data_IF_062154566415
#
_entry.id   IF_062154566415
#
_cell.length_a   1.000
_cell.length_b   1.000
_cell.length_c   1.000
_cell.angle_alpha   90.00
_cell.angle_beta   90.00
_cell.angle_gamma   90.00
#
_symmetry.space_group_name_H-M   'P 1'
#
loop_
_entity.id
_entity.type
_entity.pdbx_description
1 polymer ?
#
# COMPACT_ATOMS: atom_id res chain seq x y z
N UNK A 1 24.39 -10.15 -15.23
CA UNK A 1 23.18 -10.41 -15.05
C UNK A 1 22.25 -10.24 -15.72
N UNK A 2 21.78 -8.92 -16.51
CA UNK A 2 20.81 -8.70 -17.08
C UNK A 2 20.17 -9.32 -18.35
N UNK A 3 20.74 -10.49 -19.25
CA UNK A 3 20.78 -11.66 -19.66
C UNK A 3 19.87 -12.40 -18.88
N UNK A 4 20.63 -12.97 -17.90
CA UNK A 4 19.93 -14.07 -17.42
C UNK A 4 18.65 -13.83 -16.61
N UNK A 5 18.75 -12.39 -16.04
CA UNK A 5 17.54 -11.72 -15.45
C UNK A 5 15.92 -11.98 -16.47
N UNK A 6 16.68 -11.53 -17.99
CA UNK A 6 15.80 -11.76 -19.44
C UNK A 6 15.32 -13.31 -19.98
N UNK A 7 16.41 -14.14 -19.09
CA UNK A 7 16.08 -15.93 -19.73
C UNK A 7 15.77 -16.58 -18.55
N UNK A 8 15.96 -16.40 -17.38
CA UNK A 8 15.86 -17.25 -15.98
C UNK A 8 14.55 -16.75 -15.48
N UNK A 9 14.23 -15.07 -14.95
CA UNK A 9 13.18 -14.50 -14.26
C UNK A 9 11.80 -14.26 -15.25
N UNK A 10 10.51 -14.44 -14.90
CA UNK A 10 9.59 -14.57 -15.57
C UNK A 10 8.89 -12.61 -15.63
N UNK A 11 9.47 -11.64 -16.68
CA UNK A 11 8.81 -10.52 -16.41
C UNK A 11 7.63 -10.40 -16.01
N UNK A 12 6.76 -9.29 -15.98
CA UNK A 12 5.31 -8.57 -15.80
C UNK A 12 5.28 -7.78 -17.44
N UNK A 13 6.06 -7.38 -17.63
CA UNK A 13 6.10 -6.22 -18.82
C UNK A 13 7.01 -6.56 -20.21
N UNK A 14 6.63 -6.63 -21.25
CA UNK A 14 7.81 -6.68 -22.61
C UNK A 14 8.93 -5.61 -22.48
N UNK A 15 8.81 -4.35 -21.34
CA UNK A 15 9.48 -3.63 -21.56
C UNK A 15 10.04 -3.83 -20.07
N UNK A 16 11.05 -4.48 -19.37
CA UNK A 16 11.59 -4.10 -18.20
C UNK A 16 12.94 -3.34 -17.90
N UNK A 17 12.49 -2.25 -17.30
CA UNK A 17 13.64 -1.33 -17.10
C UNK A 17 15.22 -2.42 -16.80
N UNK A 18 14.87 -3.11 -16.48
CA UNK A 18 16.36 -3.84 -16.26
C UNK A 18 17.34 -3.49 -15.20
N UNK A 19 17.34 -2.45 -14.47
CA UNK A 19 18.46 -1.84 -13.85
C UNK A 19 19.20 -3.32 -12.93
N UNK A 20 19.86 -2.85 -12.77
CA UNK A 20 21.09 -4.01 -12.44
C UNK A 20 21.57 -3.55 -10.76
N UNK A 21 20.83 -3.74 -9.91
CA UNK A 21 20.95 -3.68 -8.62
C UNK A 21 22.33 -4.57 -7.92
N UNK A 22 22.98 -3.13 -7.77
CA UNK A 22 24.06 -3.51 -6.36
C UNK A 22 23.85 -3.75 -5.06
N UNK A 23 23.14 -2.55 -4.11
CA UNK A 23 22.59 -2.14 -3.14
C UNK A 23 21.67 -1.39 -2.99
N UNK A 24 21.30 -1.10 -1.55
CA UNK A 24 20.81 0.47 -1.35
C UNK A 24 20.48 0.88 -0.32
N UNK A 25 21.06 1.60 0.82
CA UNK A 25 20.83 2.69 2.00
C UNK A 25 20.01 3.57 1.71
N UNK A 26 19.25 3.81 2.78
CA UNK A 26 18.46 5.62 3.32
C UNK A 26 17.69 5.53 1.92
N UNK A 27 17.37 6.73 1.32
CA UNK A 27 16.72 6.92 -0.04
C UNK A 27 17.46 6.44 -0.94
N UNK A 28 18.54 5.50 -1.14
CA UNK A 28 19.50 5.47 -2.69
C UNK A 28 19.55 4.27 -3.02
N UNK A 29 19.25 3.66 -3.84
CA UNK A 29 19.84 2.68 -5.13
C UNK A 29 21.10 2.68 -5.47
N UNK A 30 21.71 1.58 -5.63
CA UNK A 30 22.87 1.62 -6.31
C UNK A 30 23.19 0.59 -7.46
N UNK A 31 24.06 1.10 -8.68
CA UNK A 31 24.01 -0.26 -9.51
C UNK A 31 24.97 -0.74 -9.70
N UNK A 32 25.64 -1.92 -10.80
CA UNK A 32 26.79 -2.89 -10.11
C UNK A 32 28.00 -2.00 -10.96
N UNK A 33 27.71 -0.87 -11.49
CA UNK A 33 27.97 0.08 -11.80
C UNK A 33 28.74 1.44 -10.82
N UNK A 34 28.03 1.41 -9.86
CA UNK A 34 28.65 2.20 -8.65
C UNK A 34 27.56 3.77 -9.09
N UNK A 35 26.72 3.61 -10.04
CA UNK A 35 26.12 5.09 -10.47
C UNK A 35 24.96 4.94 -9.02
N UNK A 36 24.64 6.26 -8.58
CA UNK A 36 23.67 6.27 -7.35
C UNK A 36 22.32 6.74 -8.07
N UNK A 37 20.97 6.25 -7.34
CA UNK A 37 19.77 6.63 -7.72
C UNK A 37 19.13 7.47 -6.32
N UNK A 38 18.20 7.99 -6.20
CA UNK A 38 17.35 8.89 -5.05
C UNK A 38 16.46 7.92 -5.62
N UNK A 39 16.14 7.51 -5.18
CA UNK A 39 14.23 6.44 -4.94
C UNK A 39 13.46 7.75 -4.00
N UNK A 40 12.08 7.71 -5.26
CA UNK A 40 11.18 8.07 -4.94
C UNK A 40 9.89 6.70 -5.17
N UNK A 41 10.25 6.09 -4.87
CA UNK A 41 9.18 5.32 -5.23
C UNK A 41 9.33 3.97 -3.97
N UNK A 42 10.59 3.75 -3.29
CA UNK A 42 10.42 3.07 -1.72
C UNK A 42 10.13 1.97 -1.87
N UNK A 43 9.94 0.99 -3.46
CA UNK A 43 9.33 -0.40 -3.35
C UNK A 43 8.16 -0.28 -3.46
N UNK A 44 7.76 1.01 -4.18
CA UNK A 44 6.10 1.11 -3.95
C UNK A 44 5.35 1.38 -3.07
N UNK A 45 6.20 2.06 -1.40
CA UNK A 45 5.35 2.25 -0.62
C UNK A 45 5.71 1.42 0.76
N UNK A 46 6.71 0.04 0.13
CA UNK A 46 7.46 -0.98 0.98
C UNK A 46 8.38 -0.61 2.15
N UNK A 47 9.19 0.34 1.16
CA UNK A 47 10.65 0.47 1.98
C UNK A 47 10.26 2.12 2.78
N UNK A 48 9.35 2.20 3.99
CA UNK A 48 8.48 3.45 4.06
C UNK A 48 9.70 4.26 5.19
N UNK A 49 10.53 3.07 5.89
CA UNK A 49 11.51 3.49 6.40
C UNK A 49 12.92 3.60 5.76
N UNK A 50 13.13 3.75 4.76
CA UNK A 50 14.26 3.61 3.73
C UNK A 50 15.03 2.21 3.31
N UNK A 51 16.11 1.49 2.90
CA UNK A 51 16.60 0.85 2.58
C UNK A 51 17.70 0.59 3.65
N UNK A 52 17.71 -0.79 4.21
CA UNK A 52 18.40 -0.81 5.28
C UNK A 52 18.62 -0.18 6.32
N UNK A 53 17.12 0.06 7.03
CA UNK A 53 17.18 0.87 8.01
C UNK A 53 17.54 0.09 9.71
N UNK A 54 18.88 0.67 10.35
CA UNK A 54 19.45 -0.18 11.12
C UNK A 54 18.61 -1.08 12.37
N UNK A 55 17.19 -0.35 12.91
CA UNK A 55 16.54 -1.05 14.29
C UNK A 55 15.85 -2.09 13.16
N UNK A 56 15.44 -1.93 11.74
CA UNK A 56 14.53 -3.35 11.11
C UNK A 56 15.93 -4.23 11.26
N UNK A 57 16.93 -3.78 10.52
CA UNK A 57 17.97 -5.09 10.04
C UNK A 57 18.74 -5.51 11.55
N UNK A 58 18.77 -4.80 12.56
CA UNK A 58 18.85 -5.24 13.72
C UNK A 58 17.39 -6.31 14.16
N UNK A 59 16.67 -5.68 14.48
CA UNK A 59 15.32 -6.87 14.80
C UNK A 59 15.34 -8.29 14.20
N UNK A 60 15.31 -7.91 12.95
CA UNK A 60 15.96 -9.50 11.75
C UNK A 60 16.96 -10.34 12.03
N UNK A 61 17.89 -9.62 12.75
CA UNK A 61 19.54 -10.44 12.70
C UNK A 61 19.12 -11.20 13.97
N UNK A 62 18.37 -9.97 15.40
CA UNK A 62 18.13 -10.93 16.42
C UNK A 62 17.21 -11.93 16.61
N UNK A 63 16.47 -12.15 15.56
CA UNK A 63 15.42 -13.00 15.79
C UNK A 63 15.95 -14.13 14.79
N UNK A 64 16.61 -14.14 13.70
CA UNK A 64 17.69 -15.22 13.43
C UNK A 64 18.76 -15.78 13.74
N UNK A 65 19.33 -15.16 15.02
CA UNK A 65 19.91 -16.20 15.74
C UNK A 65 19.20 -16.68 16.95
N UNK A 66 18.15 -16.39 17.08
CA UNK A 66 16.54 -17.58 18.19
C UNK A 66 16.58 -18.18 17.44
N UNK A 67 15.93 -17.99 16.37
CA UNK A 67 15.10 -18.90 15.11
C UNK A 67 14.37 -18.33 13.81
N UNK A 68 14.46 -18.90 12.83
CA UNK A 68 13.52 -18.71 11.33
C UNK A 68 12.47 -18.74 11.14
N UNK A 69 11.88 -20.13 11.91
CA UNK A 69 10.58 -20.43 11.39
C UNK A 69 10.80 -21.46 12.75
N UNK A 70 9.09 -21.14 13.10
CA UNK A 70 8.12 -22.83 13.61
C UNK A 70 7.11 -22.40 13.35
N UNK A 71 6.35 -23.17 13.43
CA UNK A 71 4.54 -23.61 12.87
C UNK A 71 3.75 -22.72 13.44
N UNK A 72 2.88 -21.74 12.52
CA UNK A 72 2.27 -20.40 13.28
C UNK A 72 0.93 -21.01 13.42
N UNK A 73 0.28 -20.99 12.47
CA UNK A 73 -1.15 -21.18 12.45
C UNK A 73 -1.90 -20.79 14.12
N UNK A 74 -1.34 -19.95 14.69
CA UNK A 74 -2.14 -19.54 15.83
C UNK A 74 -2.01 -20.62 17.45
N UNK A 75 -1.19 -21.53 16.89
CA UNK A 75 -1.02 -22.50 17.55
C UNK A 75 0.16 -22.11 18.82
N UNK A 76 1.02 -21.56 18.46
CA UNK A 76 2.53 -21.20 19.67
C UNK A 76 2.08 -20.09 19.52
N UNK A 77 2.75 -19.49 20.73
CA UNK A 77 3.03 -18.01 21.10
C UNK A 77 4.67 -17.82 20.70
N UNK A 78 4.40 -16.71 19.28
CA UNK A 78 5.71 -16.11 19.41
C UNK A 78 5.65 -14.74 19.98
N UNK A 79 6.69 -14.03 20.97
CA UNK A 79 7.09 -13.03 21.19
C UNK A 79 7.10 -12.38 20.04
N UNK A 80 7.97 -12.25 18.72
CA UNK A 80 7.39 -10.90 17.97
C UNK A 80 6.11 -10.88 17.54
N UNK A 81 5.20 -11.51 16.93
CA UNK A 81 4.02 -11.66 16.59
C UNK A 81 3.10 -11.29 17.65
N UNK A 82 2.98 -11.73 19.00
CA UNK A 82 2.16 -10.99 19.71
C UNK A 82 2.59 -9.52 20.28
N UNK A 83 3.84 -9.49 20.48
CA UNK A 83 4.54 -8.00 20.75
C UNK A 83 3.74 -6.99 19.46
N UNK A 84 4.14 -7.46 18.18
CA UNK A 84 3.48 -6.46 17.02
C UNK A 84 2.20 -6.55 17.37
N UNK A 85 1.54 -7.58 17.45
CA UNK A 85 -0.08 -7.58 17.70
C UNK A 85 -0.89 -6.69 18.60
N UNK A 86 -0.08 -6.56 19.62
CA UNK A 86 0.27 -6.02 21.21
C UNK A 86 -0.21 -4.18 20.70
N UNK A 87 1.25 -4.41 20.24
CA UNK A 87 1.32 -2.69 20.02
C UNK A 87 0.41 -2.29 18.41
N UNK A 88 0.14 -2.36 17.92
CA UNK A 88 -0.97 -2.50 16.89
C UNK A 88 -1.78 -2.21 17.07
N UNK A 89 -2.82 -3.00 18.00
CA UNK A 89 -3.74 -2.69 19.14
C UNK A 89 -4.30 -1.49 19.99
N UNK A 90 -2.98 -1.20 20.39
CA UNK A 90 -2.73 0.21 21.21
C UNK A 90 -3.01 1.28 20.16
N UNK A 91 -2.48 1.25 18.77
CA UNK A 91 -2.45 2.40 18.09
C UNK A 91 -4.31 2.11 17.35
N UNK A 92 -4.72 0.94 17.41
CA UNK A 92 -6.17 1.39 16.27
C UNK A 92 -7.50 1.51 17.24
N UNK A 93 -7.98 2.43 16.82
CA UNK A 93 -9.09 2.72 17.26
C UNK A 93 -9.81 1.57 17.67
N UNK A 94 -10.77 1.63 18.82
CA UNK A 94 -12.05 0.47 19.06
C UNK A 94 -13.08 0.42 17.79
N UNK A 95 -13.78 -1.00 17.32
CA UNK A 95 -13.52 -1.97 18.16
C UNK A 95 -12.37 -2.99 17.69
N UNK A 96 -11.35 -1.95 16.72
CA UNK A 96 -10.22 -2.77 16.22
C UNK A 96 -9.34 -3.55 16.65
N UNK A 97 -9.41 -4.76 17.43
CA UNK A 97 -8.18 -5.11 18.44
C UNK A 97 -7.91 -6.15 17.90
N UNK A 98 -7.91 -7.36 16.89
CA UNK A 98 -7.69 -8.37 16.70
C UNK A 98 -6.90 -8.41 15.58
N UNK A 99 -5.67 -9.16 15.35
CA UNK A 99 -5.33 -8.90 13.94
C UNK A 99 -4.83 -10.58 13.37
N UNK A 100 -5.02 -10.80 12.17
CA UNK A 100 -4.36 -11.79 11.57
C UNK A 100 -3.13 -11.88 10.86
N UNK A 101 -2.07 -12.45 10.62
CA UNK A 101 -0.63 -11.79 10.08
C UNK A 101 -0.87 -12.98 9.15
N UNK A 102 -0.75 -12.58 7.85
CA UNK A 102 -0.25 -12.85 6.42
C UNK A 102 1.06 -12.56 5.73
N UNK A 103 1.58 -13.25 4.60
CA UNK A 103 2.67 -12.97 3.72
C UNK A 103 2.49 -11.49 2.97
N UNK A 104 0.99 -11.30 2.55
CA UNK A 104 1.17 -10.40 1.32
C UNK A 104 -0.32 -9.49 1.71
N UNK A 105 -0.39 -7.50 1.12
CA UNK A 105 -1.20 -7.34 1.20
C UNK A 105 -2.46 -8.12 0.49
N UNK A 106 -2.52 -8.73 -0.80
CA UNK A 106 -3.31 -9.96 -1.60
C UNK A 106 -3.88 -10.47 -0.68
N UNK A 107 -2.99 -11.43 0.20
CA UNK A 107 -3.44 -12.62 1.38
C UNK A 107 -4.58 -11.84 2.25
N UNK A 108 -4.28 -10.36 3.03
CA UNK A 108 -4.90 -9.91 3.56
C UNK A 108 -6.22 -9.60 3.07
N UNK A 109 -6.40 -9.46 1.94
CA UNK A 109 -7.37 -8.78 1.07
C UNK A 109 -8.62 -10.13 0.99
N UNK A 110 -7.48 -11.38 0.82
CA UNK A 110 -8.31 -12.64 0.49
C UNK A 110 -9.10 -13.16 2.06
N UNK A 111 -8.22 -13.00 2.67
CA UNK A 111 -8.80 -12.98 4.64
C UNK A 111 -9.79 -11.86 4.97
N UNK A 112 -9.56 -10.81 4.67
CA UNK A 112 -10.85 -9.91 4.85
C UNK A 112 -11.92 -10.19 3.84
N UNK A 113 -12.49 -10.33 2.72
CA UNK A 113 -13.38 -11.02 1.65
C UNK A 113 -13.93 -12.70 2.40
N UNK A 114 -13.18 -13.05 2.73
CA UNK A 114 -13.39 -14.31 3.94
C UNK A 114 -14.08 -14.36 4.85
N UNK A 115 -13.36 -13.09 5.87
CA UNK A 115 -14.00 -12.63 7.35
C UNK A 115 -15.95 -12.02 7.01
N UNK A 116 -15.96 -11.33 5.83
CA UNK A 116 -16.75 -10.08 5.39
C UNK A 116 -17.83 -11.76 5.32
N UNK A 117 -17.75 -12.24 4.20
CA UNK A 117 -18.92 -13.59 4.16
C UNK A 117 -18.99 -14.58 4.98
N UNK A 118 -18.21 -14.71 6.00
CA UNK A 118 -18.86 -15.45 7.35
C UNK A 118 -19.09 -14.81 8.21
N UNK A 119 -18.98 -12.94 8.51
CA UNK A 119 -19.73 -12.56 9.55
C UNK A 119 -20.97 -11.95 9.12
N UNK A 120 -21.26 -11.95 7.57
CA UNK A 120 -22.63 -11.94 7.68
C UNK A 120 -23.60 -12.84 6.43
N UNK A 121 -23.10 -13.98 6.47
CA UNK A 121 -23.85 -15.07 5.78
C UNK A 121 -24.05 -14.51 4.42
N UNK A 122 -23.65 -13.06 3.69
CA UNK A 122 -23.65 -12.89 2.23
C UNK A 122 -22.62 -13.41 1.33
N UNK A 123 -22.72 -13.02 -0.14
CA UNK A 123 -22.08 -13.31 -1.44
C UNK A 123 -21.59 -12.17 -1.82
N UNK A 124 -22.34 -11.02 -1.79
CA UNK A 124 -21.71 -9.80 -2.52
C UNK A 124 -21.02 -8.99 -2.30
N UNK A 125 -19.92 -8.36 -3.25
CA UNK A 125 -18.99 -7.50 -2.49
C UNK A 125 -19.53 -6.40 -3.72
N UNK A 126 -18.72 -4.95 -3.12
CA UNK A 126 -18.62 -4.01 -3.73
C UNK A 126 -17.38 -3.64 -3.82
N UNK A 127 -16.89 -2.57 -4.62
CA UNK A 127 -15.50 -2.23 -4.66
C UNK A 127 -16.28 -0.94 -5.85
N UNK A 128 -14.25 -0.04 -5.89
CA UNK A 128 -14.25 0.88 -6.77
C UNK A 128 -13.69 0.51 -8.16
N UNK A 129 -14.64 1.41 -8.96
CA UNK A 129 -14.14 1.42 -10.60
C UNK A 129 -12.43 1.97 -10.26
N UNK A 130 -11.26 1.19 -10.73
CA UNK A 130 -10.06 1.84 -10.50
C UNK A 130 -9.27 1.67 -9.79
N UNK A 131 -10.03 1.02 -8.50
CA UNK A 131 -9.39 0.22 -7.22
C UNK A 131 -8.45 -1.00 -7.85
N UNK A 132 -7.68 -0.86 -6.58
CA UNK A 132 -6.04 -2.31 -6.55
C UNK A 132 -6.34 -3.06 -5.28
N UNK A 133 -6.20 -3.83 -5.25
CA UNK A 133 -6.34 -4.72 -3.71
C UNK A 133 -5.39 -5.76 -3.68
N UNK A 134 -4.48 -6.22 -5.18
CA UNK A 134 -4.07 -7.61 -5.45
C UNK A 134 -3.98 -8.29 -6.46
N UNK A 135 -3.69 -9.44 -6.57
CA UNK A 135 -3.53 -10.02 -7.94
C UNK A 135 -3.48 -11.52 -7.75
N UNK A 136 -4.49 -12.20 -6.24
CA UNK A 136 -4.97 -13.44 -6.41
C UNK A 136 -6.65 -13.32 -7.00
N UNK A 137 -6.89 -14.36 -6.95
CA UNK A 137 -8.14 -14.51 -7.68
C UNK A 137 -8.85 -13.57 -7.30
N UNK A 138 -9.68 -14.11 -5.67
CA UNK A 138 -10.26 -13.65 -5.08
C UNK A 138 -10.25 -11.51 -5.18
N UNK A 139 -8.86 -11.15 -4.78
CA UNK A 139 -8.47 -9.98 -4.87
C UNK A 139 -8.39 -9.38 -6.31
N UNK A 140 -8.64 -10.35 -7.23
CA UNK A 140 -8.07 -9.88 -8.35
C UNK A 140 -9.85 -9.23 -9.07
N UNK A 141 -10.80 -10.48 -8.28
CA UNK A 141 -12.33 -9.98 -8.63
C UNK A 141 -12.95 -8.64 -8.19
N UNK A 142 -12.00 -8.05 -7.03
CA UNK A 142 -12.82 -6.88 -6.47
C UNK A 142 -11.57 -5.77 -6.79
N UNK A 143 -10.82 -5.90 -8.32
CA UNK A 143 -9.71 -4.87 -8.36
C UNK A 143 -10.76 -4.39 -9.68
N UNK A 144 -10.82 -2.79 -9.54
CA UNK A 144 -11.93 -2.23 -10.40
C UNK A 144 -11.35 -1.92 -11.83
N UNK A 145 -10.26 -2.63 -12.52
CA UNK A 145 -9.87 -2.26 -13.79
C UNK A 145 -9.86 -3.32 -14.94
N UNK A 146 -10.79 -3.62 -15.66
CA UNK A 146 -11.12 -4.77 -16.40
C UNK A 146 -10.14 -5.24 -17.27
N UNK A 147 -9.08 -4.26 -18.22
CA UNK A 147 -8.07 -4.80 -19.13
C UNK A 147 -7.00 -5.67 -18.27
N UNK A 148 -6.93 -5.96 -17.22
CA UNK A 148 -5.83 -6.25 -16.06
C UNK A 148 -6.56 -7.75 -15.76
N UNK A 149 -7.71 -7.85 -15.62
CA UNK A 149 -8.25 -9.01 -15.37
C UNK A 149 -8.84 -10.19 -16.14
N UNK A 150 -9.23 -9.56 -17.69
CA UNK A 150 -10.50 -10.20 -18.11
C UNK A 150 -9.62 -11.40 -18.28
N UNK A 151 -8.13 -11.01 -19.00
CA UNK A 151 -7.71 -12.59 -19.64
C UNK A 151 -7.78 -13.83 -18.05
N UNK A 152 -8.20 -13.66 -16.92
CA UNK A 152 -8.33 -14.73 -16.00
C UNK A 152 -9.58 -14.93 -15.25
N UNK A 153 -10.44 -14.48 -16.18
CA UNK A 153 -11.54 -14.86 -15.63
C UNK A 153 -12.07 -16.73 -16.31
N UNK A 154 -12.62 -17.16 -15.30
CA UNK A 154 -14.03 -16.75 -14.14
C UNK A 154 -13.19 -16.13 -12.73
N UNK A 155 -13.68 -15.28 -12.46
CA UNK A 155 -13.18 -14.32 -11.48
C UNK A 155 -14.75 -14.91 -10.34
N UNK A 156 -14.75 -14.67 -9.00
CA UNK A 156 -15.62 -14.84 -8.22
C UNK A 156 -16.73 -13.62 -8.30
N UNK A 157 -18.09 -14.24 -8.16
CA UNK A 157 -19.73 -14.05 -8.79
C UNK A 157 -19.59 -12.82 -7.73
N UNK A 158 -20.36 -11.87 -8.19
CA UNK A 158 -21.47 -11.34 -7.23
C UNK A 158 -20.65 -10.24 -6.82
N UNK A 159 -19.81 -9.39 -7.86
CA UNK A 159 -19.28 -8.48 -8.02
C UNK A 159 -19.45 -7.04 -8.29
N UNK A 160 -19.68 -5.81 -7.78
CA UNK A 160 -20.27 -4.24 -8.27
C UNK A 160 -19.11 -3.83 -8.48
N UNK A 161 -19.81 -3.01 -8.98
CA UNK A 161 -18.45 -1.40 -8.56
C UNK A 161 -19.05 -0.30 -8.69
N UNK A 162 -19.11 0.86 -7.96
CA UNK A 162 -18.93 2.01 -7.89
C UNK A 162 -17.93 3.06 -8.35
N UNK A 163 -18.32 4.53 -8.30
CA UNK A 163 -17.26 5.61 -8.77
C UNK A 163 -17.20 5.98 -7.36
N UNK A 164 -15.75 5.95 -7.07
CA UNK A 164 -15.14 7.03 -5.74
C UNK A 164 -15.53 8.31 -5.92
N UNK A 165 -15.98 8.71 -4.62
CA UNK A 165 -16.89 10.14 -4.78
C UNK A 165 -18.11 10.24 -5.11
N UNK A 166 -18.78 9.24 -5.95
CA UNK A 166 -20.10 9.40 -6.53
C UNK A 166 -20.91 8.73 -5.15
N UNK A 167 -21.82 9.94 -4.78
CA UNK A 167 -22.47 9.84 -3.56
C UNK A 167 -23.71 8.89 -4.00
N UNK A 168 -23.84 8.90 -5.49
CA UNK A 168 -25.21 8.34 -5.66
C UNK A 168 -24.71 6.74 -5.98
N UNK A 169 -23.90 6.15 -5.90
CA UNK A 169 -23.84 4.92 -6.08
C UNK A 169 -23.54 4.25 -4.64
N UNK A 170 -23.36 4.88 -3.86
CA UNK A 170 -23.90 4.22 -2.19
C UNK A 170 -25.11 3.81 -2.45
N UNK A 171 -26.01 3.87 -2.90
CA UNK A 171 -27.26 3.32 -3.07
C UNK A 171 -27.24 2.09 -3.68
N UNK A 172 -25.67 1.27 -3.92
CA UNK A 172 -25.67 0.28 -4.57
C UNK A 172 -25.56 -0.80 -3.16
N UNK A 173 -24.59 -0.33 -2.34
CA UNK A 173 -24.71 -1.06 -0.73
C UNK A 173 -26.14 -1.69 -0.39
N UNK A 174 -26.34 -2.25 -0.74
CA UNK A 174 -27.44 -3.38 -0.41
C UNK A 174 -27.80 -4.46 0.84
N UNK A 175 -28.68 -4.85 1.30
CA UNK A 175 -29.07 -6.04 2.11
C UNK A 175 -28.76 -7.18 1.50
N UNK A 176 -28.09 -7.48 0.53
CA UNK A 176 -27.60 -8.40 -0.32
C UNK A 176 -25.65 -8.20 0.33
N UNK A 177 -25.29 -6.98 0.25
CA UNK A 177 -24.09 -7.16 0.41
C UNK A 177 -23.08 -7.63 1.34
N UNK A 178 -22.15 -8.13 1.30
CA UNK A 178 -21.46 -8.99 2.59
C UNK A 178 -20.67 -7.62 2.84
N UNK A 179 -19.55 -7.07 1.84
CA UNK A 179 -18.76 -6.10 2.13
C UNK A 179 -18.75 -4.92 1.00
N UNK A 180 -18.07 -3.65 1.40
CA UNK A 180 -17.49 -3.19 0.31
C UNK A 180 -16.39 -2.91 0.86
N UNK A 181 -15.25 -2.69 -0.36
CA UNK A 181 -13.53 -2.93 0.11
C UNK A 181 -13.50 -1.40 -0.58
N UNK A 182 -12.44 -0.48 0.42
CA UNK A 182 -11.94 0.75 -0.39
C UNK A 182 -11.03 1.30 0.07
N UNK A 183 -10.38 1.61 -0.98
CA UNK A 183 -8.86 2.54 -0.31
C UNK A 183 -9.09 3.81 0.45
N UNK A 184 -7.91 3.97 1.32
CA UNK A 184 -8.76 5.40 2.06
C UNK A 184 -8.02 6.60 1.55
N UNK A 185 -6.81 6.33 0.55
CA UNK A 185 -6.83 7.12 -0.90
C UNK A 185 -6.57 6.23 -2.00
N UNK A 186 -7.34 6.32 -3.13
CA UNK A 186 -7.61 5.08 -4.09
C UNK A 186 -5.66 5.61 -5.20
N UNK A 187 -4.89 4.33 -4.94
CA UNK A 187 -3.93 4.33 -4.99
C UNK A 187 -3.46 4.57 -6.68
N UNK A 188 -4.48 3.44 -7.07
CA UNK A 188 -3.71 3.29 -8.58
C UNK A 188 -4.53 4.24 -9.48
N UNK A 189 -5.57 4.88 -9.22
CA UNK A 189 -6.18 5.71 -9.87
C UNK A 189 -5.87 7.46 -10.01
N UNK A 190 -4.23 7.90 -9.30
CA UNK A 190 -3.70 8.62 -9.37
C UNK A 190 -3.49 9.57 -7.69
N UNK A 191 -4.20 8.67 -6.67
CA UNK A 191 -3.61 8.89 -5.64
C UNK A 191 -5.24 10.31 -5.09
N UNK A 192 -6.68 10.23 -5.52
CA UNK A 192 -7.53 10.58 -5.29
C UNK A 192 -7.67 10.29 -3.84
N UNK A 193 -7.95 11.04 -3.07
CA UNK A 193 -8.33 11.51 -1.69
C UNK A 193 -10.57 11.64 -1.63
N UNK A 194 -10.87 10.90 -0.72
CA UNK A 194 -11.85 10.92 -0.49
C UNK A 194 -12.56 12.44 -0.44
N UNK A 195 -13.40 12.76 -0.53
CA UNK A 195 -14.28 14.35 -1.02
C UNK A 195 -16.04 14.44 -0.27
N UNK A 196 -16.16 15.35 0.51
CA UNK A 196 -17.42 15.70 0.88
C UNK A 196 -17.61 14.48 1.82
N UNK A 197 -17.24 13.93 2.52
CA UNK A 197 -17.81 13.06 3.70
C UNK A 197 -17.95 11.67 2.80
N UNK A 198 -17.39 11.50 1.79
CA UNK A 198 -17.62 9.92 0.92
C UNK A 198 -17.31 9.09 1.73
N UNK A 199 -16.08 8.65 2.17
CA UNK A 199 -16.17 7.31 3.39
C UNK A 199 -16.74 7.31 4.58
N UNK A 200 -17.36 8.17 5.07
CA UNK A 200 -18.65 8.45 6.11
C UNK A 200 -19.81 8.28 5.79
N UNK A 201 -20.40 8.21 4.72
CA UNK A 201 -21.60 8.15 4.20
C UNK A 201 -21.83 6.82 3.54
N UNK A 202 -20.41 5.99 3.15
CA UNK A 202 -20.37 4.58 3.18
C UNK A 202 -20.18 3.81 4.18
N UNK A 203 -19.65 4.22 5.33
CA UNK A 203 -19.73 3.60 6.80
C UNK A 203 -21.49 3.84 6.91
N UNK A 204 -21.95 4.91 7.10
CA UNK A 204 -23.39 5.12 7.48
C UNK A 204 -24.47 3.98 6.33
N UNK A 205 -24.15 4.15 5.60
CA UNK A 205 -24.74 2.98 4.75
C UNK A 205 -24.63 1.83 4.89
N UNK A 206 -22.72 1.52 4.96
CA UNK A 206 -23.21 0.10 5.39
C UNK A 206 -23.30 -0.17 6.93
N UNK A 207 -24.02 0.36 7.95
CA UNK A 207 -24.62 0.07 9.01
C UNK A 207 -25.73 0.04 9.08
N UNK A 208 -26.78 0.86 8.12
CA UNK A 208 -27.91 0.56 7.84
C UNK A 208 -28.45 -0.83 6.75
N UNK A 209 -27.82 -0.92 6.39
CA UNK A 209 -28.03 -2.34 5.81
C UNK A 209 -27.04 -3.82 6.36
N UNK A 210 -26.55 -3.58 7.14
CA UNK A 210 -25.67 -4.31 7.90
C UNK A 210 -24.44 -5.21 7.14
N UNK A 211 -23.90 -4.11 5.73
CA UNK A 211 -22.83 -4.35 5.25
C UNK A 211 -21.59 -4.24 6.25
N UNK A 212 -20.10 -5.08 5.66
CA UNK A 212 -18.88 -4.07 6.22
C UNK A 212 -18.31 -3.46 5.41
N UNK A 213 -17.75 -2.70 5.84
CA UNK A 213 -16.47 -1.33 5.50
C UNK A 213 -15.22 -2.10 5.70
N UNK A 214 -14.61 -2.30 4.45
CA UNK A 214 -12.96 -2.79 4.48
C UNK A 214 -12.30 -2.00 3.75
N UNK A 215 -11.46 -1.26 4.78
CA UNK A 215 -10.84 -0.23 4.25
C UNK A 215 -9.40 -0.53 4.21
N UNK A 216 -9.00 -0.57 2.77
CA UNK A 216 -7.23 -1.01 2.38
C UNK A 216 -6.05 0.28 3.11
N UNK A 217 -5.58 0.01 4.00
CA UNK A 217 -4.33 0.51 3.93
C UNK A 217 -3.39 0.00 3.95
N UNK A 218 -3.05 -0.83 3.27
CA UNK A 218 -1.68 -1.72 2.57
C UNK A 218 -0.81 -0.06 2.24
N UNK A 219 -1.19 0.80 1.16
CA UNK A 219 -0.65 1.59 0.99
C UNK A 219 -0.88 2.98 1.47
N UNK A 220 -1.73 3.31 1.98
CA UNK A 220 -1.87 4.39 3.11
C UNK A 220 -1.34 4.86 4.45
N UNK A 221 -1.40 3.79 4.38
CA UNK A 221 -1.20 3.04 6.00
C UNK A 221 0.41 3.74 6.57
N UNK A 222 0.46 3.04 8.08
CA UNK A 222 1.71 3.29 8.54
C UNK A 222 2.70 4.59 8.22
N UNK A 223 1.85 5.59 8.63
CA UNK A 223 2.85 7.19 8.48
C UNK A 223 2.55 8.05 7.24
N UNK A 224 2.30 7.11 5.88
CA UNK A 224 2.39 7.81 4.55
C UNK A 224 1.39 8.89 3.97
N UNK A 225 0.51 9.16 5.07
CA UNK A 225 -0.42 10.52 4.83
C UNK A 225 -0.43 11.94 5.83
N UNK A 226 0.43 11.09 6.79
CA UNK A 226 1.01 11.93 7.75
C UNK A 226 0.08 11.75 8.61
N UNK A 227 -0.99 10.10 9.01
CA UNK A 227 -1.78 9.76 9.83
C UNK A 227 -0.78 8.36 10.39
N UNK A 228 -1.35 7.73 11.25
CA UNK A 228 -0.56 6.42 11.19
C UNK A 228 -1.37 5.50 10.52
N UNK A 229 -2.60 5.48 10.10
CA UNK A 229 -3.62 5.01 8.91
C UNK A 229 -3.88 6.20 8.20
N UNK A 230 -4.38 5.86 7.31
CA UNK A 230 -5.03 6.84 5.97
C UNK A 230 -6.05 7.37 6.58
N UNK A 231 -7.11 6.32 7.06
CA UNK A 231 -8.82 6.16 7.57
C UNK A 231 -9.05 7.46 8.39
N UNK A 232 -7.81 7.64 9.19
CA UNK A 232 -7.83 8.83 10.66
C UNK A 232 -8.06 10.16 9.80
N UNK A 233 -7.65 10.37 8.36
CA UNK A 233 -8.19 11.81 8.38
C UNK A 233 -9.10 11.94 7.61
N UNK A 234 -10.08 11.07 7.52
CA UNK A 234 -11.48 11.20 7.19
C UNK A 234 -12.12 10.53 7.97
N UNK A 235 -12.24 10.62 9.55
CA UNK A 235 -13.22 10.40 10.81
C UNK A 235 -14.08 9.10 10.31
N UNK A 236 -13.28 8.29 9.86
CA UNK A 236 -13.98 6.94 9.45
C UNK A 236 -13.14 6.01 10.74
N UNK A 237 -13.97 5.05 10.60
CA UNK A 237 -13.60 3.64 11.71
C UNK A 237 -14.07 2.76 10.86
N UNK A 238 -13.67 1.70 9.95
CA UNK A 238 -13.91 0.73 9.41
C UNK A 238 -14.16 -0.50 10.00
N UNK A 239 -14.83 -1.53 9.83
CA UNK A 239 -15.65 -3.11 10.46
C UNK A 239 -14.11 -3.52 10.51
N UNK A 240 -13.40 -3.46 9.03
CA UNK A 240 -11.81 -4.13 8.80
C UNK A 240 -11.27 -3.61 8.06
N UNK A 241 -9.62 -3.33 8.74
CA UNK A 241 -8.57 -2.69 8.18
C UNK A 241 -7.70 -3.70 7.39
N UNK A 242 -7.49 -3.92 6.19
CA UNK A 242 -6.13 -4.67 5.73
C UNK A 242 -5.31 -3.72 5.42
N UNK A 243 -3.02 -4.55 5.77
CA UNK A 243 -2.43 -3.61 5.57
C UNK A 243 -1.87 -4.24 5.07
N UNK A 244 -0.24 -3.92 4.96
CA UNK A 244 0.73 -4.58 3.98
C UNK A 244 1.53 -3.58 3.93
N UNK A 245 3.00 -3.66 2.84
CA UNK A 245 3.88 -2.55 2.37
C UNK A 245 4.53 -2.44 3.54
N UNK A 246 4.15 -0.98 4.07
CA UNK A 246 5.37 -0.27 4.98
C UNK A 246 5.17 -0.74 5.90
N UNK A 247 4.31 -1.74 6.56
CA UNK A 247 4.36 -2.44 8.06
C UNK A 247 5.37 -3.23 7.86
N UNK A 248 6.28 -3.88 6.91
CA UNK A 248 7.23 -4.90 7.47
C UNK A 248 8.79 -3.73 6.53
N UNK A 249 8.83 -2.79 6.73
CA UNK A 249 10.12 -2.01 6.57
C UNK A 249 10.84 -2.78 5.80
N UNK A 250 10.15 -2.95 4.22
CA UNK A 250 10.72 -3.90 3.00
C UNK A 250 11.01 -4.91 3.21
N UNK A 251 10.47 -6.03 4.31
CA UNK A 251 9.68 -7.68 4.69
C UNK A 251 8.63 -7.81 4.10
N UNK A 252 8.19 -9.02 3.36
CA UNK A 252 7.11 -9.34 3.05
C UNK A 252 5.92 -9.68 3.61
N UNK A 253 4.67 -9.10 3.95
CA UNK A 253 4.30 -8.68 5.08
C UNK A 253 2.66 -8.40 4.28
N UNK A 254 1.21 -9.17 5.13
CA UNK A 254 0.15 -8.22 5.41
C UNK A 254 -0.51 -9.19 6.48
N UNK A 255 -1.53 -7.99 6.83
CA UNK A 255 -2.48 -8.27 8.00
C UNK A 255 -3.89 -7.69 7.70
N UNK A 256 -5.04 -8.24 8.36
CA UNK A 256 -6.26 -7.80 8.62
C UNK A 256 -7.06 -7.90 10.19
N UNK A 257 -7.44 -6.68 10.24
CA UNK A 257 -7.52 -6.26 12.15
C UNK A 257 -9.16 -6.24 11.80
N UNK A 258 -9.89 -6.77 12.75
CA UNK A 258 -11.37 -6.38 13.25
C UNK A 258 -11.50 -6.29 14.59
N UNK A 259 -12.53 -5.99 14.41
CA UNK A 259 -12.93 -6.37 16.19
C UNK A 259 -13.33 -8.19 16.50
N UNK A 260 -12.76 -8.27 17.78
CA UNK A 260 -12.46 -10.02 18.46
C UNK A 260 -13.91 -10.37 18.10
N UNK A 261 -14.52 -10.35 18.31
CA UNK A 261 -15.57 -11.19 17.90
C UNK A 261 -16.02 -11.62 16.39
N UNK A 262 -15.66 -11.07 15.38
CA UNK A 262 -15.31 -11.25 13.61
C UNK A 262 -14.37 -12.20 13.63
N UNK A 263 -13.39 -11.77 14.27
CA UNK A 263 -12.01 -12.95 14.61
C UNK A 263 -12.14 -13.70 14.38
N UNK A 264 -12.91 -14.15 15.78
CA UNK A 264 -12.91 -15.74 16.62
C UNK A 264 -13.71 -16.53 15.58
N UNK A 265 -14.64 -15.87 14.71
CA UNK A 265 -15.24 -16.93 13.61
C UNK A 265 -14.32 -17.34 12.91
N UNK A 266 -13.09 -17.11 12.39
CA UNK A 266 -12.30 -17.46 11.90
C UNK A 266 -11.40 -19.24 12.44
N UNK A 267 -11.85 -19.08 13.62
CA UNK A 267 -10.79 -20.32 14.51
C UNK A 267 -11.77 -21.71 15.01
N UNK A 268 -13.24 -21.03 14.33
CA UNK A 268 -13.85 -22.45 14.31
C UNK A 268 -14.92 -22.89 13.46
N UNK A 269 -15.60 -23.84 12.98
CA UNK A 269 -17.04 -24.21 11.85
C UNK A 269 -16.49 -23.91 10.06
N UNK A 270 -14.95 -24.15 10.09
CA UNK A 270 -14.32 -25.20 10.18
C UNK A 270 -13.10 -24.71 10.70
N UNK A 271 -12.48 -25.42 11.74
CA UNK A 271 -10.97 -25.30 12.53
C UNK A 271 -10.08 -25.31 11.64
N UNK A 272 -8.95 -24.08 11.43
CA UNK A 272 -8.12 -24.11 10.69
C UNK A 272 -8.46 -23.98 9.39
N UNK A 273 -9.69 -23.44 8.89
CA UNK A 273 -10.37 -22.91 7.72
C UNK A 273 -9.53 -22.17 6.87
N UNK A 274 -8.64 -20.99 7.82
CA UNK A 274 -7.84 -20.26 6.79
C UNK A 274 -6.40 -19.72 7.65
N UNK A 275 -5.63 -20.60 7.33
CA UNK A 275 -4.28 -20.87 7.62
C UNK A 275 -3.23 -20.63 6.14
N UNK A 276 -2.27 -20.28 6.89
CA UNK A 276 -0.76 -19.51 5.73
C UNK A 276 0.22 -20.64 6.59
N UNK A 277 1.21 -20.99 5.49
CA UNK A 277 2.61 -21.57 6.43
C UNK A 277 3.10 -20.52 6.97
N UNK A 278 2.75 -19.23 6.49
CA UNK A 278 4.50 -18.08 6.80
C UNK A 278 3.65 -16.84 7.45
N UNK A 279 2.23 -17.10 8.15
CA UNK A 279 2.00 -15.74 8.23
C UNK A 279 2.07 -15.29 9.74
N UNK A 280 2.61 -14.40 9.95
CA UNK A 280 3.52 -14.03 11.29
C UNK A 280 4.73 -14.86 11.36
N UNK A 281 5.14 -15.44 10.59
CA UNK A 281 6.94 -15.30 10.45
C UNK A 281 7.14 -15.01 11.36
N UNK A 282 8.21 -15.42 12.17
CA UNK A 282 9.01 -14.85 13.47
C UNK A 282 10.03 -13.47 13.24
N UNK A 283 10.95 -13.61 12.05
CA UNK A 283 11.38 -12.71 11.57
C UNK A 283 10.84 -11.38 10.88
N UNK A 284 10.01 -11.97 9.92
CA UNK A 284 8.97 -10.54 9.34
C UNK A 284 8.22 -9.84 10.87
N UNK A 285 7.67 -10.77 11.63
CA UNK A 285 6.93 -9.95 12.59
C UNK A 285 8.10 -9.11 13.55
N UNK A 286 9.09 -9.23 13.81
CA UNK A 286 10.33 -8.94 14.46
C UNK A 286 10.36 -7.24 13.32
N UNK A 287 10.46 -7.12 12.30
CA UNK A 287 10.73 -5.94 10.85
C UNK A 287 9.47 -5.39 11.79
N UNK A 288 8.59 -5.88 11.53
CA UNK A 288 7.21 -5.02 11.51
C UNK A 288 6.69 -4.76 13.05
N UNK A 289 7.33 -5.16 14.21
CA UNK A 289 7.16 -4.58 15.46
C UNK A 289 8.30 -3.67 15.39
N UNK A 290 9.65 -3.49 14.82
CA UNK A 290 10.81 -2.42 14.97
C UNK A 290 10.09 -1.68 13.96
N UNK A 291 9.81 -1.88 12.92
CA UNK A 291 9.07 -0.56 12.17
C UNK A 291 7.76 0.52 12.62
N UNK A 292 7.26 -0.34 13.21
CA UNK A 292 5.51 0.26 13.57
C UNK A 292 6.52 1.21 15.40
N UNK A 293 7.51 0.74 16.15
CA UNK A 293 8.00 1.10 17.31
C UNK A 293 8.82 2.30 16.55
N UNK A 294 9.60 2.46 15.35
CA UNK A 294 10.26 2.98 14.73
C UNK A 294 9.19 4.89 14.22
N UNK A 295 8.06 4.38 13.38
CA UNK A 295 7.16 5.32 13.00
C UNK A 295 6.50 5.92 14.32
N UNK A 296 6.28 5.09 15.33
CA UNK A 296 5.56 5.63 16.10
C UNK A 296 6.23 6.63 17.30
N UNK A 297 7.31 6.21 17.76
CA UNK A 297 8.56 6.68 18.58
C UNK A 297 8.92 7.99 18.15
N UNK A 298 9.15 8.39 16.96
CA UNK A 298 9.78 9.56 16.00
C UNK A 298 8.61 10.25 15.64
N UNK A 299 9.36 11.28 14.79
CA UNK A 299 8.88 12.21 14.35
C UNK A 299 7.95 12.46 13.26
N UNK A 300 8.52 11.12 12.48
CA UNK A 300 8.09 10.41 11.36
C UNK A 300 7.13 10.80 10.68
N UNK A 301 6.03 10.70 11.56
CA UNK A 301 4.65 10.69 11.17
C UNK A 301 4.68 12.21 10.77
N UNK A 302 4.33 13.50 11.95
CA UNK A 302 4.58 15.10 11.68
C UNK A 302 5.24 15.45 10.75
N UNK A 303 6.41 14.89 10.79
CA UNK A 303 7.36 15.11 9.55
C UNK A 303 6.62 15.40 7.95
N UNK A 304 6.16 13.73 7.87
CA UNK A 304 5.33 13.67 6.46
C UNK A 304 4.88 14.91 6.20
N UNK A 305 3.72 15.27 6.88
CA UNK A 305 3.22 16.64 6.11
C UNK A 305 3.86 17.92 5.89
N UNK A 306 5.33 18.26 6.57
CA UNK A 306 6.11 18.80 6.44
C UNK A 306 6.85 18.96 4.95
N UNK A 307 7.08 17.47 4.70
CA UNK A 307 7.68 17.48 3.14
C UNK A 307 6.50 16.95 2.37
N UNK A 308 5.47 16.87 2.70
CA UNK A 308 4.26 16.99 1.35
C UNK A 308 4.41 18.00 0.84
N UNK A 309 4.37 19.72 2.07
CA UNK A 309 4.33 20.82 1.48
C UNK A 309 5.82 21.29 0.95
N UNK A 310 6.82 20.96 1.08
CA UNK A 310 7.85 21.40 0.15
C UNK A 310 7.46 20.58 -1.34
N UNK A 311 7.22 19.51 -1.49
CA UNK A 311 6.98 18.86 -2.73
C UNK A 311 6.51 19.48 -2.89
N UNK A 312 5.01 20.02 -2.70
CA UNK A 312 3.86 21.13 -3.78
C UNK A 312 4.83 22.61 -3.45
N UNK A 313 5.33 22.99 -3.04
CA UNK A 313 6.05 23.90 -3.37
C UNK A 313 7.81 23.90 -4.00
N UNK A 314 7.72 23.06 -4.59
CA UNK A 314 8.82 22.85 -5.47
C UNK A 314 8.40 22.26 -6.55
N UNK A 315 7.20 21.56 -6.97
CA UNK A 315 6.86 20.76 -8.59
C UNK A 315 5.94 21.70 -8.77
N UNK A 316 6.42 22.85 -9.13
CA UNK A 316 5.38 24.02 -10.27
C UNK A 316 6.51 24.43 -11.40
N UNK A 317 5.93 23.57 -12.42
CA UNK A 317 6.09 23.82 -14.09
C UNK A 317 5.17 24.09 -14.91
N UNK A 318 5.02 24.44 -15.76
CA UNK A 318 3.64 24.65 -16.70
C UNK A 318 3.37 23.54 -17.10
N UNK A 319 4.04 22.44 -17.19
CA UNK A 319 3.61 20.70 -17.82
C UNK A 319 3.19 19.87 -16.61
N UNK A 320 3.20 20.28 -15.10
CA UNK A 320 2.32 19.90 -14.41
C UNK A 320 1.54 20.66 -13.58
N UNK A 321 -0.03 19.78 -13.99
CA UNK A 321 -1.40 20.71 -13.47
C UNK A 321 -1.90 20.36 -12.38
N UNK A 322 -1.48 19.86 -11.71
CA UNK A 322 -1.45 19.18 -10.23
C UNK A 322 -0.68 18.27 -9.55
N UNK A 323 -0.60 18.49 -8.36
CA UNK A 323 0.39 17.50 -7.07
C UNK A 323 -1.29 16.98 -6.37
N UNK A 324 -1.71 15.51 -6.23
CA UNK A 324 -2.02 15.14 -5.94
C UNK A 324 -1.91 14.66 -4.83
N UNK A 325 -2.96 13.77 -4.02
CA UNK A 325 -2.27 12.61 -2.91
C UNK A 325 -2.15 13.54 -1.25
N UNK A 326 -1.77 12.59 -0.34
CA UNK A 326 -1.95 13.53 0.88
C UNK A 326 -0.40 12.75 1.47
N UNK A 327 0.16 13.76 2.08
CA UNK A 327 1.76 13.19 3.27
C UNK A 327 2.45 12.58 1.65
N UNK A 328 3.15 11.58 1.96
CA UNK A 328 4.24 11.43 0.70
C UNK A 328 3.90 10.05 0.20
N UNK A 329 2.22 10.05 -0.53
CA UNK A 329 1.66 9.60 -1.37
C UNK A 329 0.79 11.06 -2.11
N UNK A 330 2.27 10.97 -3.32
CA UNK A 330 2.13 12.22 -4.18
C UNK A 330 2.09 11.54 -5.69
N UNK A 331 1.59 12.90 -6.56
CA UNK A 331 1.36 11.92 -7.59
C UNK A 331 1.04 13.93 -8.81
N UNK A 332 2.66 13.94 -9.31
CA UNK A 332 2.47 14.87 -10.31
C UNK A 332 1.41 14.56 -11.44
N UNK A 333 0.51 15.14 -11.81
CA UNK A 333 -0.26 15.22 -12.54
C UNK A 333 0.37 16.26 -14.06
N UNK A 334 0.62 15.26 -14.96
CA UNK A 334 0.90 16.20 -16.76
C UNK A 334 -0.30 15.79 -17.35
N UNK A 335 -0.32 16.02 -18.42
CA UNK A 335 -1.11 16.29 -19.65
C UNK A 335 -1.63 14.90 -20.64
N UNK A 336 -0.01 14.30 -20.53
CA UNK A 336 -0.21 12.88 -21.33
C UNK A 336 0.47 12.06 -20.83
N UNK A 337 0.38 10.67 -21.15
CA UNK A 337 0.91 9.41 -20.46
C UNK A 337 2.39 9.73 -21.52
N UNK A 338 2.30 10.61 -22.75
CA UNK A 338 3.89 10.26 -23.18
C UNK A 338 5.02 11.40 -22.42
N UNK A 339 4.17 12.12 -21.82
CA UNK A 339 5.44 13.09 -20.66
C UNK A 339 6.05 12.13 -19.81
N UNK A 340 4.87 11.62 -18.85
CA UNK A 340 5.11 11.10 -18.22
C UNK A 340 6.19 9.64 -18.42
N UNK A 341 5.84 9.06 -19.33
CA UNK A 341 6.96 8.16 -19.54
C UNK A 341 8.32 8.92 -20.20
N UNK A 342 8.56 9.74 -20.94
CA UNK A 342 9.52 10.56 -20.92
C UNK A 342 10.60 11.36 -19.65
N UNK A 343 9.54 11.87 -19.13
CA UNK A 343 10.15 12.68 -17.87
C UNK A 343 10.42 10.66 -16.52
N UNK A 344 10.00 10.39 -16.85
CA UNK A 344 10.81 9.00 -15.96
C UNK A 344 11.98 8.61 -16.05
N UNK A 345 11.87 8.09 -17.46
CA UNK A 345 13.11 7.36 -18.12
C UNK A 345 14.49 8.70 -18.46
N UNK A 346 14.10 10.18 -18.21
CA UNK A 346 14.95 11.41 -18.41
C UNK A 346 15.39 11.49 -16.82
N UNK A 347 14.45 11.10 -15.55
CA UNK A 347 14.99 11.19 -14.17
C UNK A 347 15.84 10.12 -13.96
N UNK A 348 15.83 8.90 -14.70
CA UNK A 348 16.28 7.59 -14.46
C UNK A 348 18.36 7.87 -14.90
N UNK A 349 18.27 8.43 -16.20
CA UNK A 349 19.27 8.95 -16.67
C UNK A 349 20.29 9.81 -15.62
N UNK A 350 19.49 10.74 -15.27
CA UNK A 350 20.05 11.91 -14.43
C UNK A 350 20.03 11.03 -12.43
N UNK A 351 19.63 10.14 -12.55
CA UNK A 351 19.84 9.62 -11.40
C UNK A 351 18.42 9.30 -10.10
N UNK A 352 17.79 9.74 -10.63
CA UNK A 352 16.16 9.53 -9.76
C UNK A 352 15.28 8.51 -10.50
N UNK A 353 14.95 7.42 -9.20
CA UNK A 353 13.79 6.34 -9.41
C UNK A 353 12.49 7.30 -9.57
N UNK A 354 11.52 7.16 -10.62
CA UNK A 354 10.41 7.49 -10.93
C UNK A 354 9.78 6.48 -11.22
N UNK A 355 8.19 5.86 -10.80
CA UNK A 355 7.69 5.05 -11.57
C UNK A 355 6.05 5.66 -12.06
N UNK A 356 5.51 4.65 -13.34
CA UNK A 356 4.22 4.99 -13.02
C UNK A 356 3.35 4.60 -11.67
N UNK A 357 2.07 4.83 -12.45
CA UNK A 357 0.87 4.79 -12.05
C UNK A 357 -0.30 3.80 -12.33
N UNK A 358 -0.93 2.91 -11.79
CA UNK A 358 -1.31 1.57 -12.11
C UNK A 358 -2.44 1.81 -13.11
N UNK A 359 -3.51 2.86 -13.28
CA UNK A 359 -4.43 2.86 -13.95
C UNK A 359 -4.84 4.93 -14.52
N UNK A 360 -3.68 5.31 -13.95
CA UNK A 360 -3.16 6.89 -14.50
C UNK A 360 -2.05 7.32 -15.31
N UNK A 361 -2.46 7.08 -16.33
CA UNK A 361 -1.11 7.00 -16.91
C UNK A 361 -0.30 8.32 -16.97
N UNK A 362 -0.71 9.78 -16.85
CA UNK A 362 -0.82 10.90 -16.61
C UNK A 362 0.44 11.37 -15.32
N UNK A 363 0.52 10.16 -14.42
CA UNK A 363 0.45 10.60 -13.33
C UNK A 363 2.06 10.13 -12.87
N UNK A 364 2.78 10.87 -12.16
CA UNK A 364 4.46 10.49 -12.06
C UNK A 364 4.47 10.44 -10.39
N UNK A 365 4.34 9.06 -9.51
CA UNK A 365 4.50 8.97 -8.64
C UNK A 365 5.71 9.30 -8.01
N UNK A 366 5.20 10.00 -6.92
CA UNK A 366 6.14 10.33 -5.67
C UNK A 366 6.25 9.71 -4.54
N UNK A 367 6.49 8.29 -4.20
CA UNK A 367 6.39 8.18 -2.85
C UNK A 367 7.71 7.52 -2.16
N UNK A 368 8.22 8.17 -1.77
CA UNK A 368 9.75 8.14 -1.34
C UNK A 368 9.76 8.05 0.01
N UNK A 369 10.68 7.15 0.88
CA UNK A 369 10.77 7.05 2.06
C UNK A 369 10.34 8.33 2.97
N UNK A 370 9.64 7.66 4.35
CA UNK A 370 9.29 8.48 5.08
C UNK A 370 10.48 9.50 5.68
N UNK A 371 11.83 8.60 5.71
CA UNK A 371 13.35 9.42 6.10
C UNK A 371 13.67 10.15 5.16
N UNK A 372 13.44 10.56 4.10
CA UNK A 372 13.86 11.39 3.05
C UNK A 372 13.99 12.74 3.59
N UNK A 373 14.82 13.42 3.54
CA UNK A 373 15.55 14.37 4.06
C UNK A 373 15.11 15.77 3.14
N UNK A 374 14.93 16.91 3.41
CA UNK A 374 14.82 18.20 2.72
C UNK A 374 15.75 18.39 1.52
N UNK A 375 16.70 17.91 1.71
CA UNK A 375 17.76 18.29 0.72
C UNK A 375 17.93 17.24 -0.57
N UNK A 376 17.17 15.97 -0.13
CA UNK A 376 16.68 14.80 -0.86
C UNK A 376 15.61 15.35 -1.50
N UNK A 377 15.25 15.83 -1.02
CA UNK A 377 13.73 16.50 -1.72
C UNK A 377 14.10 17.40 -2.94
N UNK A 378 15.04 18.24 -2.19
CA UNK A 378 15.08 19.16 -2.94
C UNK A 378 15.99 18.68 -4.56
N UNK A 379 16.97 17.83 -3.96
CA UNK A 379 17.31 17.59 -5.09
C UNK A 379 16.43 16.59 -6.65
N UNK A 380 15.56 15.54 -5.49
CA UNK A 380 14.74 14.74 -6.52
C UNK A 380 13.99 15.87 -7.67
N UNK A 381 13.49 16.61 -6.62
CA UNK A 381 12.61 18.34 -7.25
C UNK A 381 13.20 18.59 -8.36
N UNK A 382 14.57 19.25 -8.31
CA UNK A 382 15.21 19.69 -9.37
C UNK A 382 15.10 18.95 -10.71
N UNK A 383 15.84 17.39 -10.49
CA UNK A 383 16.14 16.39 -11.19
C UNK A 383 14.52 16.36 -12.25
N UNK A 384 13.86 16.42 -12.04
CA UNK A 384 12.27 16.25 -12.36
C UNK A 384 11.92 17.41 -13.32
N UNK A 385 12.27 18.63 -12.23
CA UNK A 385 11.53 20.25 -12.98
C UNK A 385 12.79 20.63 -14.22
N UNK A 386 14.21 19.57 -14.37
CA UNK A 386 15.18 20.11 -15.11
C UNK A 386 14.84 19.22 -16.56
N UNK A 387 14.19 17.68 -16.31
CA UNK A 387 13.57 16.99 -17.32
C UNK A 387 12.09 17.60 -17.90
N UNK A 388 11.45 18.10 -17.28
CA UNK A 388 10.29 18.61 -17.42
C UNK A 388 10.54 20.01 -18.76
N UNK A 389 11.51 20.83 -18.43
CA UNK A 389 12.39 21.74 -18.95
C UNK A 389 12.65 21.56 -20.30
N UNK A 390 13.52 20.85 -20.04
CA UNK A 390 14.23 20.27 -21.90
C UNK A 390 13.44 19.55 -22.54
N UNK A 391 11.85 19.21 -22.16
CA UNK A 391 10.32 18.86 -22.62
C UNK A 391 9.98 20.12 -23.43
N UNK A 392 9.94 21.03 -22.27
CA UNK A 392 8.72 22.35 -22.98
C UNK A 392 9.38 22.81 -23.95
N UNK A 393 10.77 23.13 -24.19
CA UNK A 393 11.37 24.03 -25.11
C UNK A 393 11.38 23.30 -26.66
N UNK A 394 11.39 21.46 -26.43
CA UNK A 394 11.00 20.92 -27.67
C UNK A 394 9.94 21.04 -28.45
N UNK A 395 9.09 21.95 -27.65
CA UNK A 395 7.76 22.36 -28.24
C UNK A 395 7.92 23.35 -29.13
#
# INVERSE_FOLDING_TARGET
MKEDFLKYQAQTSPYPLAMEVSHAKGSYIYDTNGKKYLDFVAGVSACSLGHQHPRVNQAIKDQLDKYSHVMVYGEYAQNPAVEFCKLLAHYMPEPLKKTYLVNSGTEATEGALKLARRVTGRSQFISCHNAYHGNTMGSMSVMGFEERKQAFRPLLPDVDFITFNNEEDIAKITTKTAAIILESIQGGAGFIQPENGFLTKVKERCEEVGALLIIDEIQPGFGRTGKLFGFENYNVIPDVVIMGKGMGGGMPVGAFTAKSAYMDLLSDNPKLGHITTFGGHPVIAAACLATLREITETDLISQTLVKEKLFRELLVHPLIKEVRGKGLMLAAMVETPEITNEVIFKCQDKGLILFWLLFEGRAIRITPPLTISEEEIKEGCAIILEALEEMYHKK
#
